data_IF_768665560856
#
_entry.id   IF_768665560856
#
_cell.length_a   1.000
_cell.length_b   1.000
_cell.length_c   1.000
_cell.angle_alpha   90.00
_cell.angle_beta   90.00
_cell.angle_gamma   90.00
#
_symmetry.space_group_name_H-M   'P 1'
#
loop_
_entity.id
_entity.type
_entity.pdbx_description
1 polymer ?
#
# COMPACT_ATOMS: atom_id res chain seq x y z
N UNK A 1 -22.74 -34.23 -1.95
CA UNK A 1 -21.90 -33.60 -2.73
C UNK A 1 -22.32 -32.51 -3.30
N UNK A 2 -23.01 -31.67 -2.94
CA UNK A 2 -23.76 -30.44 -3.23
C UNK A 2 -22.61 -29.30 -3.63
N UNK A 3 -22.21 -29.53 -4.91
CA UNK A 3 -21.95 -28.30 -5.44
C UNK A 3 -22.81 -27.45 -5.56
N UNK A 4 -22.94 -26.15 -4.69
CA UNK A 4 -23.93 -25.28 -4.67
C UNK A 4 -23.23 -24.23 -5.86
N UNK A 5 -23.67 -24.72 -7.07
CA UNK A 5 -23.28 -23.38 -8.06
C UNK A 5 -23.57 -22.47 -7.81
N UNK A 6 -23.06 -21.73 -7.07
CA UNK A 6 -23.19 -19.61 -6.98
C UNK A 6 -24.18 -19.20 -8.29
N UNK A 7 -24.77 -19.33 -8.35
CA UNK A 7 -25.48 -18.48 -9.77
C UNK A 7 -25.38 -17.04 -10.02
N UNK A 8 -24.95 -16.06 -9.08
CA UNK A 8 -24.56 -15.06 -8.87
C UNK A 8 -23.44 -14.72 -9.13
N UNK A 9 -23.40 -13.77 -10.02
CA UNK A 9 -21.83 -13.73 -11.23
C UNK A 9 -20.87 -12.84 -9.93
N UNK A 10 -19.93 -13.75 -9.57
CA UNK A 10 -18.93 -12.94 -9.00
C UNK A 10 -18.44 -11.41 -9.64
N UNK A 11 -17.94 -11.03 -8.68
CA UNK A 11 -17.77 -9.25 -9.09
C UNK A 11 -15.85 -9.78 -10.03
N UNK A 12 -15.63 -10.52 -11.03
CA UNK A 12 -14.55 -10.66 -11.68
C UNK A 12 -13.97 -9.55 -12.35
N UNK A 13 -14.74 -8.69 -12.30
CA UNK A 13 -13.68 -7.51 -12.65
C UNK A 13 -12.91 -7.13 -11.54
N UNK A 14 -13.81 -6.44 -10.66
CA UNK A 14 -12.75 -5.91 -9.40
C UNK A 14 -12.01 -6.93 -8.63
N UNK A 15 -12.01 -8.47 -8.73
CA UNK A 15 -10.66 -9.12 -8.58
C UNK A 15 -10.02 -9.39 -9.44
N UNK A 16 -9.94 -9.01 -10.96
CA UNK A 16 -8.89 -8.54 -11.45
C UNK A 16 -8.00 -7.25 -11.43
N UNK A 17 -8.87 -6.33 -11.04
CA UNK A 17 -8.49 -5.03 -10.67
C UNK A 17 -7.55 -4.83 -9.45
N UNK A 18 -8.03 -5.88 -8.59
CA UNK A 18 -6.79 -6.40 -7.04
C UNK A 18 -5.74 -7.02 -8.29
N UNK A 19 -5.64 -7.70 -8.59
CA UNK A 19 -4.61 -8.72 -9.30
C UNK A 19 -3.67 -7.59 -10.10
N UNK A 20 -4.29 -6.72 -11.09
CA UNK A 20 -3.44 -5.91 -11.26
C UNK A 20 -2.82 -4.61 -10.47
N UNK A 21 -3.55 -4.38 -9.48
CA UNK A 21 -2.76 -3.74 -7.95
C UNK A 21 -1.66 -4.31 -7.83
N UNK A 22 -1.61 -5.82 -7.16
CA UNK A 22 -0.82 -5.82 -6.47
C UNK A 22 0.36 -6.34 -7.57
N UNK A 23 0.05 -6.31 -8.74
CA UNK A 23 1.44 -6.86 -9.54
C UNK A 23 2.29 -5.28 -9.50
N UNK A 24 1.44 -3.78 -10.02
CA UNK A 24 1.92 -2.82 -9.68
C UNK A 24 2.93 -2.38 -8.30
N UNK A 25 1.95 -2.69 -7.17
CA UNK A 25 2.73 -2.75 -6.06
C UNK A 25 4.50 -3.55 -5.84
N UNK A 26 4.12 -5.06 -6.41
CA UNK A 26 4.93 -5.67 -6.86
C UNK A 26 6.43 -5.04 -7.62
N UNK A 27 5.80 -4.62 -8.85
CA UNK A 27 6.93 -3.90 -9.88
C UNK A 27 7.51 -2.96 -9.14
N UNK A 28 6.61 -1.71 -7.98
CA UNK A 28 6.99 -0.97 -7.45
C UNK A 28 8.41 -0.76 -6.60
N UNK A 29 8.05 -1.98 -5.62
CA UNK A 29 8.45 -2.97 -4.76
C UNK A 29 10.11 -3.19 -5.25
N UNK A 30 10.07 -3.79 -6.49
CA UNK A 30 11.11 -4.15 -7.09
C UNK A 30 11.37 -3.10 -7.87
N UNK A 31 11.23 -2.14 -8.39
CA UNK A 31 11.84 -0.96 -9.07
C UNK A 31 12.60 -0.09 -7.52
N UNK A 32 12.22 0.21 -6.54
CA UNK A 32 12.40 0.55 -5.15
C UNK A 32 13.71 -0.28 -4.71
N UNK A 33 13.97 -1.66 -4.60
CA UNK A 33 15.02 -2.49 -4.68
C UNK A 33 15.64 -2.16 -5.49
N UNK A 34 16.09 -2.06 -7.12
CA UNK A 34 16.77 -1.45 -8.15
C UNK A 34 17.24 0.11 -7.65
N UNK A 35 16.95 1.21 -6.99
CA UNK A 35 17.05 2.05 -6.78
C UNK A 35 17.94 1.76 -5.90
N UNK A 36 17.69 1.57 -4.69
CA UNK A 36 18.54 1.65 -3.40
C UNK A 36 19.94 0.65 -3.69
N UNK A 37 20.29 -0.45 -4.86
CA UNK A 37 21.32 -1.04 -4.96
C UNK A 37 22.09 -0.19 -5.66
N UNK A 38 22.02 1.02 -6.40
CA UNK A 38 22.98 2.12 -6.50
C UNK A 38 23.22 2.79 -5.48
N UNK A 39 22.27 3.17 -4.72
CA UNK A 39 22.32 4.23 -3.61
C UNK A 39 23.87 3.85 -2.95
N UNK A 40 24.42 5.01 -2.22
CA UNK A 40 25.55 4.27 -1.30
C UNK A 40 25.13 4.49 0.13
N UNK A 41 24.87 3.35 0.75
CA UNK A 41 24.02 2.94 1.81
C UNK A 41 24.77 4.11 2.93
N UNK A 42 26.34 4.42 3.03
CA UNK A 42 26.47 4.70 4.22
C UNK A 42 26.01 6.47 4.66
N UNK A 43 25.82 7.42 3.52
CA UNK A 43 25.94 8.73 2.90
C UNK A 43 24.66 9.16 2.99
N UNK A 44 23.17 8.08 3.05
CA UNK A 44 22.17 8.92 2.13
C UNK A 44 21.14 7.79 3.20
N UNK A 45 21.48 6.36 3.61
CA UNK A 45 20.62 5.42 3.88
C UNK A 45 20.38 5.58 5.96
N UNK A 46 21.67 5.25 6.33
CA UNK A 46 21.79 5.74 7.57
C UNK A 46 20.97 6.61 8.90
N UNK A 47 20.94 7.80 7.93
CA UNK A 47 20.30 8.74 8.50
C UNK A 47 18.75 8.73 8.53
N UNK A 48 17.92 8.13 7.60
CA UNK A 48 16.83 8.05 7.09
C UNK A 48 15.59 7.01 8.03
N UNK A 49 16.50 5.92 8.16
CA UNK A 49 16.49 4.48 8.26
C UNK A 49 14.89 3.87 8.98
N UNK A 50 14.81 5.19 10.10
CA UNK A 50 13.62 5.53 10.77
C UNK A 50 12.45 5.31 10.20
N UNK A 51 12.49 6.39 9.27
CA UNK A 51 11.47 6.82 8.74
C UNK A 51 11.15 6.46 7.85
N UNK A 52 11.98 5.42 7.12
CA UNK A 52 11.78 4.45 5.93
C UNK A 52 11.43 3.54 6.21
N UNK A 53 11.55 3.00 7.60
CA UNK A 53 11.06 2.02 8.14
C UNK A 53 9.71 2.04 8.58
N UNK A 54 8.91 3.03 8.87
CA UNK A 54 7.80 3.46 9.32
C UNK A 54 7.11 3.54 7.97
N UNK A 55 7.42 3.83 7.49
CA UNK A 55 7.17 3.92 5.96
C UNK A 55 6.58 2.48 5.21
N UNK A 56 7.36 1.99 5.17
CA UNK A 56 7.32 0.36 4.79
C UNK A 56 6.15 -0.64 6.00
N UNK A 57 6.83 -0.42 7.39
CA UNK A 57 5.50 -0.88 8.23
C UNK A 57 3.96 -0.88 7.75
N UNK A 58 3.61 0.72 7.90
CA UNK A 58 2.45 1.18 6.86
C UNK A 58 2.16 0.39 5.92
N UNK A 59 2.95 0.59 4.83
CA UNK A 59 2.43 -0.70 3.81
C UNK A 59 1.95 -1.95 3.81
N UNK A 60 3.00 -2.43 4.72
CA UNK A 60 3.06 -3.89 5.00
C UNK A 60 2.00 -4.43 6.14
N UNK A 61 1.20 -3.11 6.82
CA UNK A 61 0.20 -3.07 7.87
C UNK A 61 -0.90 -2.96 6.60
N UNK A 62 -1.28 -2.22 5.62
CA UNK A 62 -2.04 -2.32 4.46
C UNK A 62 -2.51 -3.74 3.74
N UNK A 63 -1.14 -3.89 3.45
CA UNK A 63 -1.66 -5.42 2.60
C UNK A 63 -1.82 -6.52 3.63
N UNK A 64 -1.77 -6.24 4.87
CA UNK A 64 -1.86 -7.75 5.72
C UNK A 64 -3.27 -7.29 5.92
N UNK A 65 -3.93 -6.15 6.27
CA UNK A 65 -5.26 -5.75 6.29
C UNK A 65 -6.01 -6.51 5.22
N UNK A 66 -5.58 -5.68 4.17
CA UNK A 66 -6.39 -6.59 2.65
C UNK A 66 -6.34 -7.72 2.74
N UNK A 67 -5.39 -8.51 2.90
CA UNK A 67 -5.33 -9.80 2.87
C UNK A 67 -6.86 -10.32 4.07
N UNK A 68 -6.62 -10.07 5.23
CA UNK A 68 -7.80 -10.29 6.24
C UNK A 68 -8.72 -10.18 5.74
N UNK A 69 -9.13 -8.87 5.24
CA UNK A 69 -10.15 -8.74 4.11
C UNK A 69 -10.88 -9.91 3.42
N UNK A 70 -9.73 -10.12 2.49
CA UNK A 70 -10.11 -11.28 1.32
C UNK A 70 -10.73 -12.52 2.07
N UNK A 71 -9.83 -13.26 3.21
CA UNK A 71 -9.61 -14.35 3.73
C UNK A 71 -11.15 -14.37 4.76
N UNK A 72 -11.73 -13.33 5.60
CA UNK A 72 -12.12 -13.11 6.78
C UNK A 72 -13.77 -12.97 6.10
N UNK A 73 -13.52 -12.27 4.84
CA UNK A 73 -14.84 -11.68 3.87
C UNK A 73 -15.49 -10.29 4.89
N UNK A 74 -14.90 -9.70 5.92
CA UNK A 74 -15.11 -8.73 6.87
C UNK A 74 -14.74 -7.51 6.26
N UNK A 75 -15.12 -6.20 6.19
CA UNK A 75 -15.44 -4.78 6.19
C UNK A 75 -13.54 -4.41 6.89
N UNK A 76 -12.66 -3.75 5.81
CA UNK A 76 -11.12 -2.86 6.83
C UNK A 76 -11.68 -2.43 7.90
N UNK A 77 -10.59 -2.70 8.44
CA UNK A 77 -10.29 -1.83 9.90
C UNK A 77 -10.95 -0.66 9.86
N UNK A 78 -11.75 0.34 10.74
CA UNK A 78 -11.49 1.30 10.60
C UNK A 78 -10.89 2.69 10.37
N UNK A 79 -9.57 2.34 11.23
CA UNK A 79 -8.36 2.92 11.62
C UNK A 79 -6.79 1.65 10.83
N UNK A 80 -6.20 2.63 9.92
CA UNK A 80 -5.01 2.24 9.29
C UNK A 80 -4.08 2.86 9.57
N UNK A 81 -2.70 2.81 10.10
CA UNK A 81 -1.37 3.98 9.44
C UNK A 81 -1.45 4.36 8.36
N UNK A 82 -1.60 5.91 8.35
CA UNK A 82 -1.58 6.58 6.67
C UNK A 82 0.00 6.53 6.50
N UNK A 83 0.02 5.57 5.28
CA UNK A 83 1.58 5.90 4.46
C UNK A 83 1.56 7.00 3.91
N UNK A 84 0.58 7.51 3.46
CA UNK A 84 0.90 9.28 2.95
C UNK A 84 1.31 10.13 4.00
N UNK A 85 0.96 10.14 5.30
CA UNK A 85 1.95 11.11 6.46
C UNK A 85 3.31 9.94 6.83
N UNK A 86 2.99 9.18 6.54
CA UNK A 86 4.33 8.45 6.90
C UNK A 86 5.81 8.67 5.88
N UNK A 87 4.97 8.59 4.44
CA UNK A 87 5.90 9.84 3.32
C UNK A 87 6.26 11.15 3.70
N UNK A 88 5.22 11.58 3.71
CA UNK A 88 5.34 13.05 4.22
C UNK A 88 6.68 13.58 5.11
N UNK A 89 6.39 12.38 6.03
CA UNK A 89 7.38 12.70 7.10
C UNK A 89 8.50 12.52 6.67
N UNK A 90 8.92 11.54 5.82
CA UNK A 90 10.31 11.11 5.42
C UNK A 90 10.90 12.15 4.34
N UNK A 91 9.58 12.54 3.68
CA UNK A 91 10.26 13.66 2.22
C UNK A 91 10.84 14.47 2.92
N UNK A 92 10.24 15.26 4.06
CA UNK A 92 10.59 16.21 4.94
C UNK A 92 11.88 16.29 5.89
N UNK A 93 12.12 15.03 5.95
CA UNK A 93 13.60 14.77 7.01
C UNK A 93 14.48 14.75 5.94
N UNK A 94 14.28 13.92 4.71
CA UNK A 94 15.08 14.44 3.49
C UNK A 94 15.61 15.27 2.89
N UNK A 95 14.42 16.35 2.47
CA UNK A 95 14.66 17.54 2.23
C UNK A 95 15.43 18.24 3.22
N UNK A 96 15.21 18.34 4.99
CA UNK A 96 15.92 19.37 5.68
C UNK A 96 17.17 18.67 5.94
N UNK A 97 17.24 17.35 5.45
CA UNK A 97 19.01 16.88 5.03
C UNK A 97 19.63 17.28 4.17
N UNK A 98 19.01 17.27 2.62
CA UNK A 98 19.86 18.11 2.06
C UNK A 98 20.00 19.12 2.14
N UNK A 99 19.11 20.22 2.52
CA UNK A 99 19.42 21.79 2.63
C UNK A 99 20.33 21.94 3.80
N UNK A 100 21.15 21.00 4.51
CA UNK A 100 22.13 21.21 5.33
C UNK A 100 23.09 20.99 4.79
N UNK A 101 23.41 19.73 3.91
CA UNK A 101 24.16 19.19 3.41
C UNK A 101 24.90 20.56 2.25
N UNK A 102 24.26 21.17 1.84
CA UNK A 102 24.20 21.91 0.60
C UNK A 102 24.77 23.40 1.35
N UNK A 103 24.35 23.47 2.44
CA UNK A 103 24.62 24.79 3.22
C UNK A 103 26.30 24.76 3.63
N UNK A 104 26.63 23.51 4.10
CA UNK A 104 27.81 22.97 4.96
C UNK A 104 28.81 22.68 3.71
N UNK A 105 28.75 22.52 2.43
CA UNK A 105 29.14 22.73 1.31
C UNK A 105 30.21 21.29 0.99
N UNK A 106 29.37 20.40 1.56
CA UNK A 106 29.88 19.00 1.74
C UNK A 106 30.01 18.38 0.15
N UNK A 107 30.84 18.47 -0.10
CA UNK A 107 31.48 17.75 -1.64
C UNK A 107 31.05 16.18 -1.83
N UNK A 108 31.11 15.65 -0.73
CA UNK A 108 30.79 14.54 -0.65
C UNK A 108 28.98 14.23 -0.61
N UNK A 109 28.03 15.12 -0.66
CA UNK A 109 26.49 14.97 -1.11
C UNK A 109 26.38 15.09 -2.68
N UNK A 110 27.27 14.54 -3.38
CA UNK A 110 27.29 14.23 -5.12
C UNK A 110 25.45 14.36 -5.56
N UNK A 111 25.51 15.06 -6.50
CA UNK A 111 24.75 15.18 -7.13
C UNK A 111 23.55 13.78 -7.62
N UNK A 112 24.51 13.15 -7.73
CA UNK A 112 23.68 11.26 -7.98
C UNK A 112 22.75 10.71 -6.94
N UNK A 113 23.59 10.97 -5.69
CA UNK A 113 22.97 10.71 -4.40
C UNK A 113 21.76 11.04 -3.77
N UNK A 114 21.41 12.73 -4.57
CA UNK A 114 20.05 13.77 -4.03
C UNK A 114 19.42 12.61 -5.70
N UNK A 115 19.46 12.46 -6.78
CA UNK A 115 19.11 12.14 -7.81
C UNK A 115 18.42 10.94 -7.30
N UNK A 116 18.74 9.84 -6.82
CA UNK A 116 18.67 8.67 -6.08
C UNK A 116 17.32 8.58 -4.83
N UNK A 117 17.74 10.05 -3.83
CA UNK A 117 16.84 10.41 -2.98
C UNK A 117 15.41 10.61 -3.55
N UNK A 118 15.60 11.74 -4.83
CA UNK A 118 14.11 12.35 -5.59
C UNK A 118 13.41 11.15 -5.75
N UNK A 119 14.25 10.41 -6.71
CA UNK A 119 13.73 9.15 -7.24
C UNK A 119 13.67 7.94 -6.86
N UNK A 120 13.88 7.52 -5.14
CA UNK A 120 13.22 6.80 -4.48
C UNK A 120 12.04 7.16 -3.58
N UNK A 121 11.65 8.76 -3.57
CA UNK A 121 10.40 9.37 -2.68
C UNK A 121 9.18 9.32 -3.67
N UNK A 122 9.77 9.21 -4.79
CA UNK A 122 8.37 9.07 -6.49
C UNK A 122 8.20 7.79 -6.61
N UNK A 123 8.87 6.92 -6.33
CA UNK A 123 9.08 5.75 -6.16
C UNK A 123 7.88 4.86 -4.86
N UNK A 124 8.15 5.66 -3.74
CA UNK A 124 7.89 5.61 -2.90
C UNK A 124 5.82 6.42 -2.65
N UNK A 125 6.09 7.48 -3.79
CA UNK A 125 4.58 8.10 -3.65
C UNK A 125 3.58 7.40 -4.58
N UNK A 126 4.48 6.52 -5.90
CA UNK A 126 3.12 5.44 -6.74
C UNK A 126 3.01 4.32 -5.47
N UNK A 127 3.86 4.21 -4.83
CA UNK A 127 3.59 2.99 -3.94
C UNK A 127 1.97 3.53 -2.75
N UNK A 128 2.40 4.75 -2.37
CA UNK A 128 1.28 5.10 -1.39
C UNK A 128 0.04 5.35 -2.22
N UNK A 129 0.10 5.72 -3.41
CA UNK A 129 -1.10 5.96 -4.05
C UNK A 129 -2.29 4.76 -4.60
N UNK A 130 -0.95 3.55 -5.10
CA UNK A 130 -1.00 2.40 -5.64
C UNK A 130 -1.84 1.77 -4.30
N UNK A 131 -1.57 1.64 -3.03
CA UNK A 131 -1.90 0.98 -1.61
C UNK A 131 -3.39 1.39 -1.00
N UNK A 132 -3.63 2.92 -1.64
CA UNK A 132 -5.20 3.46 -1.59
C UNK A 132 -5.90 2.58 -2.14
N UNK A 133 -5.44 2.54 -3.88
CA UNK A 133 -6.80 2.22 -4.59
C UNK A 133 -6.55 0.28 -4.16
N UNK A 134 -6.14 0.29 -4.02
CA UNK A 134 -6.18 -1.52 -3.46
C UNK A 134 -7.24 -1.34 -2.17
N UNK A 135 -6.73 -0.21 -1.06
CA UNK A 135 -8.08 -0.50 -0.11
C UNK A 135 -9.24 -0.56 -0.44
N UNK A 136 -9.27 1.23 -1.54
CA UNK A 136 -10.43 1.57 -2.18
C UNK A 136 -10.84 0.41 -3.03
N UNK A 137 -10.73 -0.70 -3.30
CA UNK A 137 -11.21 -1.65 -4.14
C UNK A 137 -11.54 -2.77 -3.13
N UNK A 138 -10.78 -2.82 -2.02
CA UNK A 138 -10.89 -4.01 -0.54
C UNK A 138 -12.78 -3.35 -0.01
N UNK A 139 -13.01 -1.95 0.44
CA UNK A 139 -14.31 -1.29 0.36
C UNK A 139 -15.06 -1.46 -0.42
N UNK A 140 -14.98 -1.12 -1.65
CA UNK A 140 -15.85 -1.68 -2.80
C UNK A 140 -16.61 -3.06 -2.78
N UNK A 141 -15.46 -4.16 -2.85
CA UNK A 141 -15.70 -5.51 -2.56
C UNK A 141 -16.55 -6.07 -1.12
N UNK A 142 -15.95 -5.79 -0.11
CA UNK A 142 -16.64 -6.04 0.92
C UNK A 142 -17.62 -4.99 1.82
N UNK A 143 -17.49 -3.62 1.76
CA UNK A 143 -18.00 -2.59 2.53
C UNK A 143 -19.79 -1.97 2.18
N UNK A 144 -19.78 -2.30 0.56
CA UNK A 144 -21.17 -2.19 0.05
C UNK A 144 -21.75 -3.24 0.17
N UNK A 145 -21.73 -4.39 0.44
CA UNK A 145 -22.67 -5.52 1.20
C UNK A 145 -23.24 -5.19 2.55
N UNK A 146 -22.75 -4.06 2.92
CA UNK A 146 -23.03 -3.68 4.63
C UNK A 146 -24.72 -3.12 4.72
N UNK A 147 -24.72 -1.92 3.35
CA UNK A 147 -25.46 -0.83 3.22
C UNK A 147 -27.37 -1.12 3.00
N UNK A 148 -27.24 -2.41 3.01
CA UNK A 148 -29.02 -3.23 2.62
C UNK A 148 -29.85 -3.24 3.67
N UNK A 149 -30.04 -2.55 3.76
CA UNK A 149 -31.35 -2.88 5.51
C UNK A 149 -32.33 -1.59 5.23
N UNK A 150 -33.73 -1.47 5.77
CA UNK A 150 -34.43 -2.69 5.45
C UNK A 150 -35.43 -2.72 5.18
N UNK A 151 -35.54 -4.40 4.67
CA UNK A 151 -37.11 -4.42 3.75
C UNK A 151 -36.50 -5.67 2.57
N UNK A 152 -36.69 -6.63 3.24
CA UNK A 152 -36.92 -8.06 2.91
C UNK A 152 -35.82 -9.53 3.69
N UNK A 153 -36.39 -10.28 3.95
CA UNK A 153 -35.61 -11.27 5.01
C UNK A 153 -34.62 -11.65 4.24
N UNK A 154 -33.24 -12.02 5.20
CA UNK A 154 -32.09 -11.94 4.89
C UNK A 154 -31.63 -12.86 3.87
N UNK A 155 -31.27 -12.66 2.97
CA UNK A 155 -29.89 -13.75 2.35
C UNK A 155 -29.22 -13.08 1.31
N UNK A 156 -28.06 -12.20 2.35
CA UNK A 156 -26.68 -11.40 2.11
C UNK A 156 -26.53 -12.84 0.98
N UNK A 157 -25.27 -12.61 0.36
CA UNK A 157 -25.01 -13.35 -0.86
C UNK A 157 -23.67 -14.67 -0.48
N UNK A 158 -22.95 -14.15 0.93
CA UNK A 158 -22.64 -15.01 1.61
C UNK A 158 -23.09 -16.07 2.66
N UNK A 159 -24.19 -16.16 2.86
CA UNK A 159 -25.21 -16.60 3.79
C UNK A 159 -25.48 -18.01 3.81
N UNK A 160 -24.63 -18.46 2.68
CA UNK A 160 -24.89 -20.01 1.63
C UNK A 160 -23.35 -20.46 1.63
N UNK A 161 -22.13 -19.61 2.02
CA UNK A 161 -20.82 -20.02 2.07
C UNK A 161 -20.53 -20.86 3.13
N UNK A 162 -21.60 -20.77 4.58
CA UNK A 162 -20.52 -21.14 5.93
C UNK A 162 -21.40 -22.10 6.59
N UNK A 163 -22.58 -22.72 6.24
CA UNK A 163 -23.10 -24.16 7.14
C UNK A 163 -22.73 -24.78 6.51
N UNK A 164 -21.63 -25.68 6.80
CA UNK A 164 -21.18 -27.25 6.77
C UNK A 164 -21.19 -27.63 7.94
#
# INVERSE_FOLDING_TARGET
MDDELSLVPKPMRHYRAVILIIQKILDLMTGLRKIREHMPCKETVASVLKERREFISCICLSLFASEHVFRAQQPLPQFLPSARQALETLTSQIEAKTRRAIDEDVESFKGISLAYSVAECEVMGDMVDTIEELLELCRQLFEMSLEEGPGMPGEGWFSTLGRG
#
